data_IF_553471577043
#
_entry.id   IF_553471577043
#
_cell.length_a   1.000
_cell.length_b   1.000
_cell.length_c   1.000
_cell.angle_alpha   90.00
_cell.angle_beta   90.00
_cell.angle_gamma   90.00
#
_symmetry.space_group_name_H-M   'P 1'
#
loop_
_entity.id
_entity.type
_entity.pdbx_description
1 polymer ?
#
# COMPACT_ATOMS: atom_id res chain seq x y z
N UNK A 1 2.54 -11.19 7.13
CA UNK A 1 3.30 -10.47 7.02
C UNK A 1 4.29 -10.00 8.10
N UNK A 2 5.39 -8.91 8.07
CA UNK A 2 5.83 -8.35 8.72
C UNK A 2 5.51 -7.75 9.56
N UNK A 3 4.25 -7.26 9.81
CA UNK A 3 3.84 -6.33 11.27
C UNK A 3 3.44 -7.28 12.53
N UNK A 4 3.94 -7.40 13.93
CA UNK A 4 3.58 -7.89 14.54
C UNK A 4 2.88 -7.00 15.64
N UNK A 5 1.63 -7.56 16.37
CA UNK A 5 0.86 -7.01 17.34
C UNK A 5 1.23 -8.08 18.91
N UNK A 6 0.89 -7.60 19.91
CA UNK A 6 0.36 -8.50 21.12
C UNK A 6 -0.54 -8.96 21.16
N UNK A 7 -1.24 -9.38 21.68
CA UNK A 7 -2.65 -9.83 22.01
C UNK A 7 -3.19 -9.57 23.33
N UNK A 8 -3.27 -8.09 23.04
CA UNK A 8 -4.35 -7.30 24.09
C UNK A 8 -5.59 -6.86 24.23
N UNK A 9 -6.11 -6.43 24.99
CA UNK A 9 -7.37 -6.11 25.14
C UNK A 9 -7.55 -4.54 24.07
N UNK A 10 -6.78 -3.77 23.59
CA UNK A 10 -6.97 -2.88 22.60
C UNK A 10 -6.14 -3.02 21.24
N UNK A 11 -5.91 -4.45 21.15
CA UNK A 11 -5.46 -5.29 19.46
C UNK A 11 -7.07 -5.43 19.10
N UNK A 12 -7.17 -4.67 17.88
CA UNK A 12 -8.37 -4.95 17.00
C UNK A 12 -8.66 -5.60 16.08
N UNK A 13 -6.89 -6.25 16.00
CA UNK A 13 -7.05 -7.05 14.68
C UNK A 13 -6.23 -8.48 15.61
N UNK A 14 -6.57 -8.52 16.49
CA UNK A 14 -6.09 -10.42 16.80
C UNK A 14 -6.99 -11.29 15.91
N UNK A 15 -8.21 -11.49 15.69
CA UNK A 15 -8.92 -11.87 14.90
C UNK A 15 -8.37 -12.07 13.53
N UNK A 16 -7.71 -11.07 12.56
CA UNK A 16 -6.81 -10.66 11.35
C UNK A 16 -5.74 -11.92 11.79
N UNK A 17 -5.20 -11.86 12.87
CA UNK A 17 -3.80 -12.39 13.48
C UNK A 17 -4.25 -13.93 13.29
N UNK A 18 -5.26 -13.94 13.82
CA UNK A 18 -5.74 -15.84 14.14
C UNK A 18 -6.39 -16.62 12.88
N UNK A 19 -6.80 -15.55 11.76
CA UNK A 19 -7.84 -15.60 10.54
C UNK A 19 -9.04 -15.98 11.27
N UNK A 20 -9.22 -15.46 11.92
CA UNK A 20 -10.69 -15.94 12.64
C UNK A 20 -11.60 -14.90 11.42
N UNK A 21 -11.42 -13.77 10.99
CA UNK A 21 -11.82 -12.63 10.11
C UNK A 21 -11.79 -12.91 8.66
N UNK A 22 -11.91 -14.30 8.57
CA UNK A 22 -11.93 -14.84 7.00
C UNK A 22 -13.37 -15.25 7.08
N UNK A 23 -14.02 -15.97 7.98
CA UNK A 23 -15.53 -15.55 7.94
C UNK A 23 -16.42 -14.30 7.39
N UNK A 24 -17.42 -14.79 6.26
CA UNK A 24 -17.94 -13.50 5.51
C UNK A 24 -19.08 -12.53 6.23
N UNK A 25 -19.23 -13.18 7.62
CA UNK A 25 -20.12 -12.32 8.50
C UNK A 25 -19.11 -11.60 9.13
N UNK A 26 -17.91 -11.98 9.18
CA UNK A 26 -17.49 -10.58 10.32
C UNK A 26 -16.73 -9.38 9.83
N UNK A 27 -16.93 -8.48 10.73
CA UNK A 27 -16.78 -6.93 9.83
C UNK A 27 -15.48 -6.59 8.67
N UNK A 28 -14.15 -7.05 9.21
CA UNK A 28 -13.08 -6.68 8.92
C UNK A 28 -13.47 -7.16 6.79
N UNK A 29 -13.95 -8.25 6.76
CA UNK A 29 -14.39 -8.94 5.39
C UNK A 29 -15.77 -8.44 5.27
N UNK A 30 -16.85 -8.16 5.38
CA UNK A 30 -17.37 -7.15 5.39
C UNK A 30 -17.53 -5.95 4.75
N UNK A 31 -16.85 -4.70 5.79
CA UNK A 31 -16.56 -3.61 5.39
C UNK A 31 -15.86 -3.50 3.97
N UNK A 32 -15.10 -4.29 3.88
CA UNK A 32 -14.06 -3.79 2.35
C UNK A 32 -14.68 -4.51 1.12
N UNK A 33 -15.21 -5.61 1.04
CA UNK A 33 -16.49 -5.89 0.43
C UNK A 33 -17.69 -4.77 -0.26
N UNK A 34 -18.19 -4.44 0.84
CA UNK A 34 -19.57 -3.59 0.65
C UNK A 34 -18.62 -2.13 0.14
N UNK A 35 -17.42 -1.57 1.28
CA UNK A 35 -17.00 0.25 0.79
C UNK A 35 -16.88 -0.38 -0.60
N UNK A 36 -15.59 -1.30 -1.24
CA UNK A 36 -15.36 -1.29 -2.73
C UNK A 36 -16.40 -1.28 -3.79
N UNK A 37 -17.83 -2.20 -3.28
CA UNK A 37 -18.61 -2.20 -4.23
C UNK A 37 -19.54 -0.66 -4.05
N UNK A 38 -19.50 0.02 -3.02
CA UNK A 38 -20.25 1.00 -3.28
C UNK A 38 -19.33 2.35 -4.08
N UNK A 39 -18.80 2.04 -3.71
CA UNK A 39 -17.19 2.90 -4.83
C UNK A 39 -17.82 2.31 -6.30
N UNK A 40 -17.30 1.29 -6.60
CA UNK A 40 -17.74 0.64 -7.83
C UNK A 40 -18.87 1.23 -8.68
N UNK A 41 -20.18 1.43 -7.68
CA UNK A 41 -21.46 1.67 -8.18
C UNK A 41 -21.43 2.84 -8.28
N UNK A 42 -20.76 3.93 -7.28
CA UNK A 42 -20.45 5.35 -7.58
C UNK A 42 -19.77 5.68 -8.97
N UNK A 43 -18.94 4.88 -9.55
CA UNK A 43 -17.91 5.14 -10.52
C UNK A 43 -18.55 4.84 -11.91
N UNK A 44 -19.21 3.97 -11.84
CA UNK A 44 -20.37 3.31 -12.63
C UNK A 44 -21.71 4.49 -13.46
N UNK A 45 -21.97 4.79 -11.95
CA UNK A 45 -23.11 6.02 -12.16
C UNK A 45 -22.06 7.46 -12.80
N UNK A 46 -21.27 7.64 -12.76
CA UNK A 46 -20.32 8.84 -12.90
C UNK A 46 -19.64 8.49 -14.72
N UNK A 47 -19.57 6.91 -14.82
CA UNK A 47 -19.38 6.36 -16.41
C UNK A 47 -20.53 6.28 -17.49
N UNK A 48 -21.68 6.17 -16.64
CA UNK A 48 -22.74 6.01 -17.73
C UNK A 48 -22.88 7.26 -18.31
N UNK A 49 -22.69 8.78 -17.25
CA UNK A 49 -23.36 9.68 -17.50
C UNK A 49 -22.25 10.64 -18.65
N UNK A 50 -21.10 10.01 -18.92
CA UNK A 50 -20.42 10.82 -19.66
C UNK A 50 -19.95 10.15 -21.05
N UNK A 51 -19.78 10.85 -21.98
CA UNK A 51 -19.58 10.39 -23.20
C UNK A 51 -18.36 9.97 -23.28
N UNK A 52 -17.72 8.49 -23.80
CA UNK A 52 -16.19 8.48 -23.79
C UNK A 52 -15.47 8.93 -24.82
N UNK A 53 -16.10 9.67 -25.96
CA UNK A 53 -15.67 9.74 -26.86
C UNK A 53 -15.71 11.65 -26.63
N UNK A 54 -16.11 11.91 -25.49
CA UNK A 54 -16.02 13.68 -24.98
C UNK A 54 -15.03 14.17 -25.16
N UNK A 55 -14.55 16.10 -26.05
CA UNK A 55 -13.76 16.33 -26.23
C UNK A 55 -13.60 17.71 -25.02
N UNK A 56 -14.34 17.29 -23.83
CA UNK A 56 -13.89 18.14 -23.02
C UNK A 56 -13.16 17.88 -21.66
N UNK A 57 -12.10 18.70 -21.72
CA UNK A 57 -11.31 18.30 -20.66
C UNK A 57 -11.94 17.99 -19.53
N UNK A 58 -12.37 18.83 -18.98
CA UNK A 58 -13.27 18.43 -17.50
C UNK A 58 -14.00 17.00 -17.00
N UNK A 59 -14.74 16.83 -18.20
CA UNK A 59 -15.07 15.85 -18.25
C UNK A 59 -14.41 14.78 -19.07
N UNK A 60 -13.36 14.64 -19.57
CA UNK A 60 -12.00 13.69 -19.72
C UNK A 60 -11.72 12.97 -18.03
N UNK A 61 -11.22 14.29 -17.63
CA UNK A 61 -10.67 14.41 -16.41
C UNK A 61 -11.52 13.43 -15.19
N UNK A 62 -13.05 13.83 -15.25
CA UNK A 62 -13.64 13.00 -14.36
C UNK A 62 -13.69 11.54 -14.95
N UNK A 63 -14.24 11.69 -15.78
CA UNK A 63 -14.35 10.03 -16.73
C UNK A 63 -13.23 9.03 -16.35
N UNK A 64 -11.91 9.85 -16.44
CA UNK A 64 -10.97 9.18 -15.93
C UNK A 64 -10.51 8.60 -14.04
N UNK A 65 -11.09 9.79 -13.55
CA UNK A 65 -10.96 9.62 -12.00
C UNK A 65 -12.06 8.35 -12.13
N UNK A 66 -13.31 8.35 -12.01
CA UNK A 66 -14.30 7.41 -12.10
C UNK A 66 -13.31 5.92 -12.40
N UNK A 67 -13.06 5.91 -13.75
CA UNK A 67 -12.31 4.93 -14.67
C UNK A 67 -11.26 4.00 -13.42
N UNK A 68 -10.58 4.94 -12.85
CA UNK A 68 -9.22 4.46 -11.79
C UNK A 68 -9.37 4.06 -10.41
N UNK A 69 -10.73 4.71 -9.95
CA UNK A 69 -11.01 4.21 -8.90
C UNK A 69 -12.05 2.84 -9.07
N UNK A 70 -12.67 2.91 -10.03
CA UNK A 70 -13.74 1.04 -10.38
C UNK A 70 -12.54 0.04 -10.28
N UNK A 71 -10.98 0.41 -11.13
CA UNK A 71 -9.83 -0.39 -11.75
C UNK A 71 -9.08 -0.66 -10.13
N UNK A 72 -9.18 0.49 -9.65
CA UNK A 72 -8.65 0.32 -8.16
C UNK A 72 -9.38 -1.03 -7.13
N UNK A 73 -10.19 -0.56 -7.07
CA UNK A 73 -11.44 -1.15 -6.73
C UNK A 73 -11.54 -2.82 -6.80
N UNK A 74 -12.06 -3.03 -8.13
CA UNK A 74 -11.75 -4.60 -8.83
C UNK A 74 -10.57 -5.27 -8.38
N UNK A 75 -9.31 -4.33 -8.33
CA UNK A 75 -8.12 -4.72 -8.30
C UNK A 75 -7.66 -5.31 -6.83
N UNK A 76 -8.27 -4.37 -6.16
CA UNK A 76 -8.11 -4.77 -4.23
C UNK A 76 -8.91 -6.03 -4.08
N UNK A 77 -10.20 -5.88 -4.57
CA UNK A 77 -11.42 -7.27 -4.65
C UNK A 77 -11.06 -8.35 -4.98
N UNK A 78 -10.13 -8.18 -6.36
CA UNK A 78 -9.83 -10.03 -6.98
C UNK A 78 -8.45 -10.06 -6.01
N UNK A 79 -7.61 -9.22 -5.41
CA UNK A 79 -6.47 -9.82 -4.80
C UNK A 79 -7.37 -9.94 -2.98
N UNK A 80 -8.13 -9.75 -2.60
CA UNK A 80 -8.53 -9.96 -1.39
C UNK A 80 -9.20 -11.46 -1.27
N UNK A 81 -9.87 -11.35 -2.49
CA UNK A 81 -11.37 -12.59 -2.33
C UNK A 81 -10.83 -13.39 -3.05
N UNK A 82 -9.58 -13.71 -3.49
CA UNK A 82 -9.46 -15.04 -4.98
C UNK A 82 -7.66 -14.77 -4.41
N UNK A 83 -7.25 -16.26 -4.83
CA UNK A 83 -5.58 -15.62 -5.43
C UNK A 83 -5.00 -15.03 -6.44
N UNK A 84 -3.99 -15.14 -6.29
CA UNK A 84 -3.04 -14.00 -7.45
C UNK A 84 -3.21 -14.71 -8.81
N UNK A 85 -3.69 -13.35 -9.46
CA UNK A 85 -3.93 -13.59 -11.09
C UNK A 85 -2.98 -14.87 -11.63
N UNK A 86 -1.61 -15.23 -11.72
CA UNK A 86 -0.85 -16.10 -12.46
C UNK A 86 -0.89 -17.20 -11.92
N UNK A 87 -1.82 -18.29 -12.88
CA UNK A 87 -2.42 -19.54 -12.87
C UNK A 87 -3.90 -20.07 -12.05
N UNK A 88 -4.31 -18.94 -11.92
CA UNK A 88 -5.50 -19.29 -11.75
C UNK A 88 -6.70 -18.34 -12.59
N UNK A 89 -6.42 -17.80 -13.77
CA UNK A 89 -7.26 -16.70 -14.89
C UNK A 89 -8.47 -17.16 -15.01
N UNK A 90 -8.65 -18.28 -15.05
CA UNK A 90 -9.72 -19.47 -15.27
C UNK A 90 -10.89 -19.70 -13.77
N UNK A 91 -10.19 -19.14 -12.85
CA UNK A 91 -10.81 -19.34 -11.67
C UNK A 91 -12.29 -18.64 -11.65
N UNK A 92 -12.92 -18.67 -10.66
CA UNK A 92 -13.97 -17.72 -10.34
C UNK A 92 -13.19 -16.33 -9.28
N UNK A 93 -13.78 -15.19 -9.77
CA UNK A 93 -12.90 -14.12 -8.91
C UNK A 93 -14.01 -13.46 -8.46
N UNK A 94 -15.01 -12.17 -8.42
CA UNK A 94 -15.73 -11.64 -7.96
C UNK A 94 -16.90 -10.98 -8.93
N UNK A 95 -17.89 -11.24 -8.51
CA UNK A 95 -19.16 -10.41 -8.99
C UNK A 95 -18.70 -9.11 -10.06
N UNK A 96 -18.57 -8.59 -11.72
CA UNK A 96 -18.30 -8.03 -12.42
C UNK A 96 -19.37 -7.39 -12.65
N UNK A 97 -19.56 -5.86 -11.98
CA UNK A 97 -20.52 -5.06 -11.82
C UNK A 97 -19.93 -3.74 -13.15
N UNK A 98 -20.73 -3.43 -14.15
CA UNK A 98 -20.27 -2.58 -14.85
C UNK A 98 -21.65 -1.37 -14.97
N UNK A 99 -21.21 -0.57 -15.53
CA UNK A 99 -22.57 0.07 -15.92
C UNK A 99 -23.38 -0.39 -17.29
N UNK A 100 -22.83 -0.88 -17.90
CA UNK A 100 -23.68 -1.72 -18.85
C UNK A 100 -24.56 -2.76 -18.15
N UNK A 101 -23.94 -3.53 -17.27
CA UNK A 101 -25.38 -4.43 -16.35
C UNK A 101 -25.41 -4.23 -15.22
N UNK A 102 -25.31 -3.51 -14.63
CA UNK A 102 -25.66 -2.69 -12.88
C UNK A 102 -27.05 -2.81 -13.14
N UNK A 103 -28.00 -2.38 -14.21
CA UNK A 103 -29.27 -2.90 -13.51
C UNK A 103 -29.90 -4.24 -13.48
N UNK A 104 -29.20 -4.90 -14.69
CA UNK A 104 -29.39 -6.54 -14.73
C UNK A 104 -29.07 -7.10 -13.42
N UNK A 105 -27.45 -6.76 -12.80
CA UNK A 105 -27.39 -7.08 -11.43
C UNK A 105 -28.48 -7.20 -10.07
N UNK A 106 -28.77 -5.79 -10.25
CA UNK A 106 -29.94 -5.27 -9.41
C UNK A 106 -31.04 -5.90 -9.33
N UNK A 107 -31.42 -6.75 -9.95
CA UNK A 107 -32.70 -7.34 -10.66
C UNK A 107 -32.37 -8.95 -9.99
N UNK A 108 -31.39 -9.32 -10.73
CA UNK A 108 -31.46 -10.95 -10.82
C UNK A 108 -30.10 -11.28 -10.05
N UNK A 109 -29.19 -10.79 -9.53
CA UNK A 109 -28.10 -10.89 -8.88
C UNK A 109 -26.62 -11.14 -9.87
N UNK A 110 -25.39 -11.10 -9.77
CA UNK A 110 -24.53 -10.89 -10.70
C UNK A 110 -23.74 -12.51 -10.05
N UNK A 111 -23.84 -13.12 -10.82
CA UNK A 111 -22.57 -14.61 -11.02
C UNK A 111 -21.16 -14.07 -10.51
N UNK A 112 -20.34 -14.36 -10.58
CA UNK A 112 -18.96 -14.49 -10.32
C UNK A 112 -18.56 -14.93 -11.40
N UNK A 113 -17.63 -13.80 -11.81
CA UNK A 113 -16.58 -13.52 -13.18
C UNK A 113 -15.21 -14.47 -12.95
N UNK A 114 -14.70 -14.33 -13.74
CA UNK A 114 -13.22 -15.53 -13.67
C UNK A 114 -12.50 -14.34 -13.74
N UNK A 115 -11.19 -14.83 -13.09
CA UNK A 115 -10.13 -13.57 -12.83
C UNK A 115 -9.36 -13.09 -13.54
N UNK A 116 -9.21 -14.11 -15.11
CA UNK A 116 -9.62 -13.41 -16.31
C UNK A 116 -10.47 -11.71 -16.28
N UNK A 117 -11.51 -12.28 -16.47
CA UNK A 117 -12.73 -10.92 -17.14
C UNK A 117 -12.46 -10.21 -16.31
N UNK A 118 -12.15 -10.13 -14.53
CA UNK A 118 -12.59 -9.29 -14.14
C UNK A 118 -10.72 -8.27 -14.07
N UNK A 119 -9.61 -8.67 -13.96
CA UNK A 119 -8.70 -8.18 -14.71
C UNK A 119 -8.36 -7.84 -16.27
N UNK A 120 -9.00 -8.09 -16.58
CA UNK A 120 -9.15 -7.42 -18.56
C UNK A 120 -10.40 -6.45 -18.69
N UNK A 121 -11.56 -6.26 -17.15
CA UNK A 121 -11.87 -5.24 -17.27
C UNK A 121 -11.32 -3.97 -16.52
N UNK A 122 -10.16 -4.28 -15.17
CA UNK A 122 -9.49 -3.47 -14.75
C UNK A 122 -8.34 -2.65 -15.63
N UNK A 123 -8.27 -3.71 -16.82
CA UNK A 123 -6.65 -2.84 -17.48
C UNK A 123 -7.64 -2.19 -18.68
N UNK A 124 -8.92 -2.25 -19.36
CA UNK A 124 -9.49 -1.68 -19.98
C UNK A 124 -9.73 -0.19 -19.21
N UNK A 125 -10.35 -0.53 -18.02
CA UNK A 125 -10.32 1.05 -17.60
C UNK A 125 -9.09 1.83 -16.87
N UNK A 126 -7.95 0.98 -16.63
CA UNK A 126 -7.21 1.88 -16.79
C UNK A 126 -6.15 2.28 -18.24
N UNK A 127 -6.35 2.03 -19.07
CA UNK A 127 -5.81 2.15 -20.22
C UNK A 127 -6.40 3.25 -20.89
N UNK A 128 -7.52 3.10 -20.79
CA UNK A 128 -9.26 4.22 -21.37
C UNK A 128 -8.88 5.37 -20.56
N UNK A 129 -8.21 5.27 -18.87
CA UNK A 129 -8.28 6.46 -17.88
C UNK A 129 -6.67 7.10 -17.94
N UNK A 130 -5.72 6.05 -18.57
CA UNK A 130 -4.25 6.87 -18.84
C UNK A 130 -4.47 7.76 -20.02
N UNK A 131 -5.07 7.04 -20.85
CA UNK A 131 -5.42 7.88 -22.05
C UNK A 131 -6.04 9.21 -22.23
N UNK A 132 -7.10 8.72 -21.47
CA UNK A 132 -7.86 10.68 -20.80
C UNK A 132 -7.07 11.55 -20.08
N UNK A 133 -6.48 10.94 -19.42
CA UNK A 133 -5.39 12.10 -18.56
C UNK A 133 -4.30 12.16 -19.61
N UNK A 134 -3.29 11.57 -20.66
CA UNK A 134 -2.70 11.99 -21.17
C UNK A 134 -3.30 13.34 -22.17
N UNK A 135 -4.75 12.97 -22.48
CA UNK A 135 -5.39 14.02 -23.46
C UNK A 135 -6.36 15.42 -22.92
N UNK A 136 -6.19 15.32 -21.71
CA UNK A 136 -6.60 16.70 -20.88
C UNK A 136 -5.81 17.43 -20.59
N UNK A 137 -6.02 18.75 -20.40
CA UNK A 137 -5.44 20.01 -19.89
C UNK A 137 -5.56 19.92 -18.09
N UNK A 138 -6.77 19.44 -17.74
CA UNK A 138 -7.42 19.77 -16.52
C UNK A 138 -6.30 18.47 -15.42
N UNK A 139 -5.97 19.55 -14.51
CA UNK A 139 -4.76 18.75 -13.36
C UNK A 139 -5.57 18.78 -11.60
N UNK A 140 -5.54 17.59 -11.13
CA UNK A 140 -5.61 17.77 -9.53
C UNK A 140 -4.82 18.90 -8.93
N UNK A 141 -3.71 19.79 -9.54
CA UNK A 141 -3.08 20.45 -8.74
C UNK A 141 -2.19 19.55 -7.46
N UNK A 142 -1.88 19.93 -6.55
CA UNK A 142 -1.65 19.71 -5.24
C UNK A 142 -2.50 18.95 -4.48
N UNK A 143 -3.73 18.78 -4.96
CA UNK A 143 -4.74 18.02 -4.22
C UNK A 143 -4.50 16.47 -4.38
N UNK A 144 -3.79 15.82 -3.35
CA UNK A 144 -3.09 14.28 -3.57
C UNK A 144 -4.41 12.97 -3.34
N UNK A 145 -5.81 13.65 -2.91
CA UNK A 145 -7.38 12.89 -3.27
C UNK A 145 -7.35 12.20 -4.37
N UNK A 146 -6.84 12.94 -5.56
CA UNK A 146 -7.34 13.19 -7.19
C UNK A 146 -6.09 11.90 -7.51
N UNK A 147 -6.72 11.49 -8.53
CA UNK A 147 -5.89 10.52 -9.69
C UNK A 147 -4.99 11.57 -10.84
N UNK A 148 -3.66 11.47 -10.46
CA UNK A 148 -2.68 12.06 -11.54
C UNK A 148 -2.88 10.98 -12.71
N UNK A 149 -1.97 11.67 -14.15
CA UNK A 149 -1.43 10.36 -15.15
C UNK A 149 -0.74 9.84 -14.37
N UNK A 150 0.31 10.10 -13.68
CA UNK A 150 1.27 9.53 -12.57
C UNK A 150 0.83 8.44 -11.61
N UNK A 151 0.04 8.63 -10.92
CA UNK A 151 -0.63 7.74 -10.38
C UNK A 151 -1.38 6.76 -11.09
N UNK A 152 -2.08 7.28 -12.49
CA UNK A 152 -2.77 5.87 -13.02
C UNK A 152 -1.64 5.07 -13.50
N UNK A 153 -0.64 5.46 -14.16
CA UNK A 153 0.48 4.83 -14.16
C UNK A 153 0.72 3.80 -13.24
N UNK A 154 1.22 4.56 -12.04
CA UNK A 154 1.14 3.84 -11.18
C UNK A 154 0.39 2.44 -10.58
N UNK A 155 -0.71 2.66 -10.87
CA UNK A 155 -2.40 1.63 -10.55
C UNK A 155 -1.93 0.58 -11.55
N UNK A 156 -1.87 0.72 -12.93
CA UNK A 156 -1.35 0.22 -14.18
C UNK A 156 -0.31 -0.45 -13.72
N UNK A 157 0.99 -0.17 -13.24
CA UNK A 157 1.96 -0.75 -12.82
C UNK A 157 1.77 -1.94 -12.08
N UNK A 158 1.40 -1.12 -10.73
CA UNK A 158 0.63 -2.66 -9.98
C UNK A 158 -0.17 -3.66 -11.09
N UNK A 159 -0.95 -3.34 -11.35
CA UNK A 159 -1.68 -4.65 -11.79
C UNK A 159 -0.47 -4.80 -12.95
N UNK A 160 0.15 -4.24 -14.29
CA UNK A 160 0.79 -4.87 -14.75
C UNK A 160 1.94 -6.46 -14.04
N UNK A 161 2.52 -5.59 -12.76
CA UNK A 161 3.53 -6.56 -12.29
C UNK A 161 2.58 -7.79 -11.95
N UNK A 162 1.15 -7.94 -11.09
CA UNK A 162 0.68 -8.71 -10.46
C UNK A 162 0.34 -9.75 -11.78
N UNK A 163 -0.05 -9.08 -13.07
CA UNK A 163 -0.13 -10.49 -14.38
C UNK A 163 0.99 -10.66 -15.35
N UNK A 164 2.01 -10.29 -14.41
CA UNK A 164 3.73 -10.58 -14.55
C UNK A 164 3.32 -10.04 -16.45
N UNK A 165 3.12 -9.10 -16.71
CA UNK A 165 3.42 -8.03 -17.96
C UNK A 165 4.61 -7.30 -17.45
N UNK A 166 5.96 -7.90 -17.50
CA UNK A 166 6.98 -7.06 -16.65
C UNK A 166 7.34 -5.88 -17.75
N UNK A 167 7.69 -6.00 -19.27
CA UNK A 167 7.76 -4.68 -20.06
C UNK A 167 6.67 -3.55 -19.68
N UNK A 168 5.21 -3.78 -19.89
CA UNK A 168 4.40 -2.55 -19.41
C UNK A 168 4.66 -2.23 -18.37
N UNK A 169 4.61 -3.22 -17.06
CA UNK A 169 5.00 -2.72 -15.62
C UNK A 169 6.05 -1.91 -15.91
N UNK A 170 7.43 -2.06 -16.19
CA UNK A 170 8.76 -1.01 -16.33
C UNK A 170 8.43 0.38 -16.82
N UNK A 171 7.53 0.16 -17.83
CA UNK A 171 7.07 1.12 -18.75
C UNK A 171 6.34 1.99 -17.88
N UNK A 172 5.25 1.61 -17.09
CA UNK A 172 4.40 2.53 -16.59
C UNK A 172 4.94 2.78 -15.36
N UNK A 173 6.06 2.09 -14.77
CA UNK A 173 6.61 2.67 -13.76
C UNK A 173 7.49 4.16 -13.45
N UNK A 174 8.28 3.76 -14.57
CA UNK A 174 9.23 4.96 -15.31
C UNK A 174 8.41 6.33 -15.34
N UNK A 175 7.52 6.08 -16.27
CA UNK A 175 6.49 6.95 -16.31
C UNK A 175 6.09 7.79 -15.36
N UNK A 176 5.72 6.88 -14.28
CA UNK A 176 5.15 7.22 -13.06
C UNK A 176 6.18 8.16 -12.14
N UNK A 177 7.35 7.15 -12.50
CA UNK A 177 8.78 8.12 -11.89
C UNK A 177 8.78 9.65 -12.24
N UNK A 178 9.18 9.67 -13.52
CA UNK A 178 9.49 10.84 -14.65
C UNK A 178 8.65 11.99 -13.91
N UNK A 179 7.47 11.94 -13.75
CA UNK A 179 6.01 12.84 -13.60
C UNK A 179 5.84 13.32 -11.87
N UNK A 180 6.53 12.18 -11.22
CA UNK A 180 6.35 12.37 -9.91
C UNK A 180 7.41 13.28 -8.48
N UNK A 181 7.27 13.91 -8.13
CA UNK A 181 8.40 13.76 -6.83
C UNK A 181 9.91 13.11 -6.81
N UNK A 182 10.52 13.06 -6.20
CA UNK A 182 11.48 12.74 -5.81
C UNK A 182 11.11 11.75 -4.47
N UNK A 183 11.72 10.66 -4.22
CA UNK A 183 11.60 9.26 -2.83
C UNK A 183 12.24 10.39 -1.37
N UNK A 184 11.43 9.89 -0.42
CA UNK A 184 12.56 10.56 0.45
C UNK A 184 14.28 10.79 0.67
N UNK A 185 14.57 12.03 0.83
CA UNK A 185 16.42 11.87 1.36
C UNK A 185 16.30 11.01 2.09
N UNK A 186 17.65 10.27 2.97
CA UNK A 186 17.80 9.70 3.64
C UNK A 186 17.89 10.75 4.96
N UNK A 187 17.93 11.43 4.87
CA UNK A 187 17.71 12.80 5.88
C UNK A 187 16.07 12.45 6.63
N UNK A 188 15.09 13.17 5.72
CA UNK A 188 13.77 12.70 5.61
C UNK A 188 13.60 11.84 6.30
N UNK A 189 13.66 10.38 5.60
CA UNK A 189 13.97 9.00 6.37
C UNK A 189 14.05 8.81 7.44
N UNK A 190 15.13 9.44 7.83
CA UNK A 190 15.92 9.52 9.12
C UNK A 190 14.67 10.12 10.48
N UNK A 191 13.64 10.14 10.11
CA UNK A 191 12.67 10.99 11.31
C UNK A 191 11.53 10.22 10.98
N UNK A 192 10.77 10.27 11.99
CA UNK A 192 9.13 10.20 12.26
C UNK A 192 8.45 10.68 11.44
N UNK A 193 8.07 10.15 10.27
CA UNK A 193 6.93 11.43 8.81
C UNK A 193 5.71 10.14 8.93
N UNK A 194 5.80 10.65 7.37
CA UNK A 194 4.34 10.00 6.91
C UNK A 194 2.92 10.49 7.52
N UNK A 195 2.93 12.19 7.56
CA UNK A 195 1.74 12.29 8.23
C UNK A 195 1.06 13.22 7.38
N UNK A 196 1.46 13.91 6.15
CA UNK A 196 0.49 14.75 5.20
C UNK A 196 0.94 14.57 3.61
N UNK A 197 -0.11 14.93 3.41
CA UNK A 197 -0.34 14.24 1.86
C UNK A 197 0.68 15.87 0.91
N UNK A 198 0.68 16.56 1.26
CA UNK A 198 2.01 17.54 1.01
C UNK A 198 3.62 16.64 0.69
N UNK A 199 3.67 15.80 1.37
CA UNK A 199 5.14 14.95 1.32
C UNK A 199 5.22 15.24 -0.19
N UNK A 200 6.29 15.04 -0.53
CA UNK A 200 6.99 15.22 -1.96
C UNK A 200 6.87 14.13 -2.76
N UNK A 201 7.11 12.76 -1.83
CA UNK A 201 7.46 11.53 -2.14
C UNK A 201 5.98 11.18 -2.74
N UNK A 202 5.02 11.26 -1.50
CA UNK A 202 3.57 10.82 -1.85
C UNK A 202 2.71 11.00 -3.31
N UNK A 203 2.51 9.63 -4.23
CA UNK A 203 1.76 10.16 -5.03
C UNK A 203 0.51 10.31 -5.59
N UNK A 204 0.00 9.62 -4.29
CA UNK A 204 -2.06 9.47 -4.26
C UNK A 204 -2.30 9.55 -2.52
N UNK A 205 -3.02 9.82 -2.03
CA UNK A 205 -3.43 9.79 -0.62
C UNK A 205 -5.26 9.76 -0.26
N UNK A 206 -5.43 9.28 1.02
CA UNK A 206 -6.67 9.42 2.00
C UNK A 206 -5.76 10.83 2.58
N UNK A 207 -6.92 12.15 2.61
CA UNK A 207 -6.56 13.19 3.25
C UNK A 207 -7.36 13.64 4.22
N UNK A 208 -7.45 13.53 5.90
CA UNK A 208 -8.23 13.28 6.35
C UNK A 208 -7.91 15.05 7.45
N UNK A 209 -9.70 15.57 7.41
CA UNK A 209 -9.60 16.50 7.85
C UNK A 209 -9.71 16.27 9.92
N UNK A 210 -9.49 17.17 10.27
CA UNK A 210 -9.84 17.31 11.84
C UNK A 210 -11.16 17.19 12.55
N UNK A 211 -11.86 17.56 11.15
CA UNK A 211 -13.43 17.51 11.46
C UNK A 211 -14.31 16.43 10.79
N UNK A 212 -13.34 15.53 10.11
CA UNK A 212 -14.05 13.95 9.61
C UNK A 212 -14.46 13.13 10.84
N UNK A 213 -15.60 12.70 10.79
CA UNK A 213 -16.02 11.72 11.72
C UNK A 213 -15.12 10.38 12.12
N UNK A 214 -14.02 10.26 11.46
CA UNK A 214 -13.10 8.97 11.75
C UNK A 214 -12.45 9.87 12.72
N UNK A 215 -12.06 11.29 12.70
CA UNK A 215 -11.15 11.77 13.60
C UNK A 215 -11.87 11.92 14.75
N UNK A 216 -13.52 13.01 14.68
CA UNK A 216 -14.24 13.47 16.00
C UNK A 216 -14.64 12.50 16.84
N UNK A 217 -14.83 11.08 15.95
CA UNK A 217 -15.28 10.04 16.99
C UNK A 217 -14.53 9.18 18.05
N UNK A 218 -13.52 9.77 18.25
CA UNK A 218 -12.41 9.67 18.99
C UNK A 218 -11.00 8.59 18.35
N UNK A 219 -10.37 7.57 18.99
CA UNK A 219 -9.23 7.22 18.72
C UNK A 219 -9.46 6.16 18.05
N UNK A 220 -10.58 5.64 17.20
CA UNK A 220 -10.74 4.80 16.62
C UNK A 220 -10.72 5.29 14.86
N UNK A 221 -9.45 5.12 14.60
CA UNK A 221 -9.16 5.22 12.95
C UNK A 221 -7.51 4.63 13.17
N UNK A 222 -7.44 4.42 11.87
CA UNK A 222 -5.86 3.96 11.21
C UNK A 222 -4.56 4.72 11.71
N UNK A 223 -4.69 5.79 12.02
CA UNK A 223 -3.63 6.83 12.54
C UNK A 223 -3.34 6.63 14.11
N UNK A 224 -4.45 6.29 14.34
CA UNK A 224 -4.49 6.02 16.02
C UNK A 224 -3.73 4.70 16.04
N UNK A 225 -3.92 3.64 14.91
CA UNK A 225 -3.50 2.42 15.21
C UNK A 225 -2.00 2.59 14.51
N UNK A 226 -1.27 3.35 14.27
CA UNK A 226 -0.71 3.29 13.57
C UNK A 226 0.92 4.45 13.98
N UNK A 227 0.08 5.73 14.78
CA UNK A 227 1.12 6.56 15.75
C UNK A 227 1.93 6.28 16.89
N UNK A 228 2.28 5.72 16.96
CA UNK A 228 3.24 5.57 18.07
C UNK A 228 3.69 6.47 19.64
N UNK A 229 4.14 7.74 19.24
CA UNK A 229 3.97 8.73 19.40
C UNK A 229 2.79 9.71 19.68
N UNK A 230 1.58 9.29 19.67
CA UNK A 230 0.27 9.99 19.82
C UNK A 230 -0.54 9.38 20.87
N UNK A 231 -1.39 9.76 21.28
CA UNK A 231 -2.48 9.36 22.28
C UNK A 231 -3.10 8.68 21.53
N UNK A 232 -3.18 6.97 21.39
CA UNK A 232 -4.47 6.01 20.61
C UNK A 232 -3.62 4.91 20.85
N UNK A 233 -4.58 4.15 19.84
CA UNK A 233 -4.63 2.88 20.18
C UNK A 233 -3.01 2.13 20.12
N UNK A 234 -1.80 2.69 19.37
CA UNK A 234 -0.59 2.33 19.12
C UNK A 234 0.13 2.28 20.73
N UNK A 235 -0.32 3.40 21.05
CA UNK A 235 0.53 4.03 22.51
C UNK A 235 -0.05 3.68 23.76
N UNK A 236 -1.35 2.93 24.02
CA UNK A 236 -1.81 2.60 24.90
C UNK A 236 -2.05 0.74 25.06
N UNK A 237 -1.14 0.50 24.42
CA UNK A 237 -0.81 -1.48 24.44
C UNK A 237 -0.94 -1.99 23.50
N UNK A 238 -1.29 -1.22 22.09
CA UNK A 238 -1.48 -1.84 21.24
C UNK A 238 -0.64 -1.18 19.49
N UNK A 239 0.47 -1.43 20.41
CA UNK A 239 1.35 -1.51 19.81
C UNK A 239 1.86 -2.16 18.59
N UNK A 240 2.29 -1.79 17.31
CA UNK A 240 2.83 -1.88 16.09
C UNK A 240 4.05 -2.45 16.20
N UNK A 241 4.72 -3.67 15.77
CA UNK A 241 6.22 -4.14 15.85
C UNK A 241 6.61 -5.04 14.40
N UNK A 242 7.79 -4.50 14.30
CA UNK A 242 8.18 -5.31 13.28
C UNK A 242 8.51 -6.47 13.42
N UNK A 243 8.45 -7.42 12.94
CA UNK A 243 9.69 -8.95 12.62
C UNK A 243 10.83 -8.74 12.88
N UNK A 244 11.13 -9.33 14.28
CA UNK A 244 12.32 -9.41 14.58
C UNK A 244 13.49 -10.12 13.56
N UNK A 245 13.18 -10.97 12.74
CA UNK A 245 13.87 -11.44 11.92
C UNK A 245 14.08 -10.25 10.61
N UNK A 246 12.89 -9.44 10.46
CA UNK A 246 13.12 -8.84 9.12
C UNK A 246 13.95 -7.37 9.69
N UNK A 247 13.62 -6.93 11.07
CA UNK A 247 14.57 -6.42 11.74
C UNK A 247 16.09 -6.65 11.21
N UNK A 248 16.14 -7.55 12.13
CA UNK A 248 17.92 -8.11 11.84
C UNK A 248 18.33 -8.55 10.44
N UNK A 249 17.64 -8.34 9.73
CA UNK A 249 17.79 -8.48 8.07
C UNK A 249 18.47 -6.98 7.52
N UNK A 250 17.99 -5.79 8.65
CA UNK A 250 18.56 -4.92 8.23
C UNK A 250 20.11 -3.98 8.80
N UNK A 251 20.81 -3.52 7.63
CA UNK A 251 22.00 -3.21 8.23
C UNK A 251 21.95 -2.15 9.12
N UNK A 252 22.67 -1.88 9.93
CA UNK A 252 23.06 -0.49 10.93
C UNK A 252 23.22 0.64 9.88
N UNK A 253 23.75 0.39 8.54
CA UNK A 253 23.99 1.85 7.70
C UNK A 253 22.44 2.16 7.02
N UNK A 254 21.64 1.42 6.95
CA UNK A 254 20.23 1.70 6.22
C UNK A 254 19.64 2.73 7.58
N UNK A 255 19.13 3.89 7.13
CA UNK A 255 18.49 4.62 7.87
C UNK A 255 17.48 4.08 8.45
N UNK A 256 16.67 3.21 7.48
CA UNK A 256 15.29 2.17 7.76
C UNK A 256 15.64 1.62 9.01
N UNK A 257 16.74 1.37 9.67
CA UNK A 257 17.05 0.25 10.38
C UNK A 257 16.03 1.69 11.99
N UNK A 258 16.06 2.74 11.79
CA UNK A 258 15.51 3.47 12.90
C UNK A 258 14.18 3.71 13.00
N UNK A 259 13.52 3.35 11.70
CA UNK A 259 11.86 3.15 11.92
C UNK A 259 11.38 2.12 12.91
N UNK A 260 12.40 1.67 13.73
CA UNK A 260 11.73 0.55 14.66
C UNK A 260 12.59 0.18 15.88
N UNK A 261 12.01 0.93 16.88
CA UNK A 261 13.08 0.85 18.46
C UNK A 261 13.69 -0.70 18.23
N UNK A 262 15.36 -0.84 18.35
CA UNK A 262 16.07 -2.00 18.91
C UNK A 262 15.83 -2.66 19.87
N UNK A 263 16.21 -3.70 20.30
CA UNK A 263 15.90 -4.73 21.51
C UNK A 263 16.47 -3.97 22.65
N UNK A 264 16.85 -2.57 23.12
CA UNK A 264 16.84 -1.60 24.10
C UNK A 264 15.88 -0.73 23.91
N UNK A 265 15.24 -0.71 22.88
CA UNK A 265 14.49 0.29 22.95
C UNK A 265 14.78 1.57 22.65
N UNK A 266 16.00 1.46 21.84
CA UNK A 266 16.25 3.07 21.60
C UNK A 266 16.05 2.70 19.94
N UNK A 267 16.65 3.91 19.00
CA UNK A 267 16.31 4.66 17.83
C UNK A 267 16.99 5.48 17.05
N UNK A 268 17.99 5.51 16.11
CA UNK A 268 19.28 6.68 16.12
C UNK A 268 18.00 8.08 15.28
N UNK A 269 16.67 7.05 14.65
CA UNK A 269 15.74 8.27 14.48
C UNK A 269 14.79 9.38 15.08
N UNK A 270 14.88 9.47 16.49
CA UNK A 270 14.24 9.93 17.71
C UNK A 270 15.18 10.45 18.11
N UNK A 271 15.32 11.78 18.65
CA UNK A 271 15.71 12.73 19.05
C UNK A 271 14.92 12.37 21.09
N UNK A 272 15.48 13.19 21.67
CA UNK A 272 15.60 12.55 23.51
C UNK A 272 13.97 12.96 23.92
N UNK A 273 13.28 14.26 23.19
CA UNK A 273 11.89 14.06 23.63
C UNK A 273 10.93 12.84 23.27
N UNK A 274 11.36 12.71 21.90
CA UNK A 274 10.64 11.20 21.19
C UNK A 274 10.95 9.93 21.86
N UNK A 275 12.10 9.57 22.19
CA UNK A 275 12.39 8.83 23.13
C UNK A 275 11.85 9.21 24.62
N UNK A 276 11.63 9.86 25.13
CA UNK A 276 11.49 9.73 26.48
C UNK A 276 9.35 9.86 26.32
N UNK A 277 9.06 10.26 25.35
CA UNK A 277 7.74 9.66 24.65
C UNK A 277 7.01 8.57 24.20
N UNK A 278 8.07 7.55 23.90
CA UNK A 278 8.11 6.30 23.75
C UNK A 278 8.13 5.36 24.91
N UNK A 279 8.65 5.80 26.16
CA UNK A 279 9.13 5.45 26.85
C UNK A 279 8.40 5.28 27.88
N UNK A 280 7.54 6.50 28.11
CA UNK A 280 6.57 7.13 28.79
C UNK A 280 5.06 6.20 28.56
N UNK A 281 5.16 5.59 27.32
CA UNK A 281 4.13 5.08 26.57
C UNK A 281 4.49 2.98 26.96
N UNK A 282 5.52 3.14 27.63
CA UNK A 282 5.83 1.56 27.63
C UNK A 282 6.15 0.86 26.23
N UNK A 283 6.33 1.97 25.23
CA UNK A 283 6.72 1.41 24.03
C UNK A 283 7.74 -0.39 23.78
N UNK A 284 7.59 -1.62 23.65
CA UNK A 284 8.24 -2.63 23.92
C UNK A 284 9.25 -2.77 22.71
N UNK A 285 10.57 -3.26 22.84
CA UNK A 285 11.18 -3.54 21.52
C UNK A 285 10.85 -3.69 20.38
N UNK A 286 11.13 -2.88 19.14
CA UNK A 286 10.85 -3.10 17.88
C UNK A 286 9.69 -2.18 17.77
N UNK A 287 9.05 -1.58 18.47
CA UNK A 287 7.72 -0.91 18.00
C UNK A 287 7.92 0.07 17.06
N UNK A 288 7.03 0.48 15.97
CA UNK A 288 7.38 0.87 14.86
C UNK A 288 7.32 2.64 15.38
N UNK A 289 8.36 3.12 14.79
CA UNK A 289 8.29 4.73 14.82
C UNK A 289 8.51 5.86 13.49
N UNK A 290 8.01 4.71 12.27
CA UNK A 290 8.24 5.51 11.17
C UNK A 290 6.90 6.43 10.91
N UNK A 291 5.95 5.62 11.07
CA UNK A 291 4.64 7.16 11.53
C UNK A 291 4.85 8.17 12.56
N UNK A 292 5.01 9.47 12.22
CA UNK A 292 4.93 10.23 13.11
C UNK A 292 3.76 10.65 13.63
N UNK A 293 3.83 11.77 15.00
CA UNK A 293 2.80 12.28 15.14
C UNK A 293 2.40 13.05 14.39
N UNK A 294 1.11 13.52 14.41
CA UNK A 294 0.01 14.44 13.66
C UNK A 294 0.85 15.51 14.18
N UNK A 295 1.15 16.65 12.93
CA UNK A 295 1.67 18.07 12.96
C UNK A 295 2.74 18.16 13.53
N UNK A 296 3.53 17.11 13.98
CA UNK A 296 4.77 16.46 14.75
C UNK A 296 4.82 16.90 16.26
N UNK A 297 3.16 16.83 16.69
CA UNK A 297 2.65 17.17 18.20
C UNK A 297 2.64 16.08 19.00
N UNK A 298 3.63 15.64 20.04
CA UNK A 298 3.48 14.31 20.41
C UNK A 298 1.95 14.48 21.72
N UNK A 299 1.89 12.98 21.92
CA UNK A 299 0.87 12.95 23.00
C UNK A 299 -0.70 13.52 22.57
N UNK A 300 -1.19 14.38 21.71
CA UNK A 300 -2.13 14.39 21.05
C UNK A 300 -2.95 13.25 20.77
N UNK A 301 -4.49 13.75 21.38
CA UNK A 301 -5.69 12.58 20.88
C UNK A 301 -5.80 13.01 19.11
N UNK A 302 -5.62 14.21 18.45
CA UNK A 302 -6.13 14.52 17.13
C UNK A 302 -5.35 13.41 16.30
N UNK A 303 -5.97 12.44 16.10
CA UNK A 303 -5.43 11.33 15.34
C UNK A 303 -5.78 11.48 13.64
N UNK A 304 -5.57 12.47 13.11
CA UNK A 304 -5.84 13.55 11.72
C UNK A 304 -4.67 12.90 10.59
N UNK A 305 -3.70 12.51 10.56
CA UNK A 305 -2.73 12.15 9.70
C UNK A 305 -3.36 11.59 8.44
N UNK A 306 -2.49 12.40 6.99
CA UNK A 306 -3.31 11.34 6.28
C UNK A 306 -2.51 10.08 5.54
N UNK A 307 -2.95 9.44 4.64
CA UNK A 307 -2.94 7.81 4.45
C UNK A 307 -1.90 7.99 3.15
N UNK A 308 -0.65 7.37 3.12
CA UNK A 308 -0.49 7.20 1.67
C UNK A 308 -0.89 5.97 1.01
N UNK A 309 -1.58 6.14 0.02
CA UNK A 309 -2.07 4.96 -0.79
C UNK A 309 -1.00 4.35 -1.95
N UNK A 310 0.08 5.39 -2.27
CA UNK A 310 1.26 5.73 -3.64
C UNK A 310 2.06 6.69 -3.58
N UNK A 311 3.31 5.66 -3.16
CA UNK A 311 4.76 6.24 -3.32
C UNK A 311 5.50 6.34 -4.17
N UNK A 312 6.26 7.47 -4.45
CA UNK A 312 7.60 7.05 -5.70
C UNK A 312 8.05 6.06 -5.72
N UNK A 313 8.49 5.99 -4.33
CA UNK A 313 9.51 4.70 -3.59
C UNK A 313 9.07 3.08 -4.34
N UNK A 314 7.46 3.23 -4.24
CA UNK A 314 7.23 1.62 -4.75
C UNK A 314 7.22 1.52 -6.56
N UNK A 315 6.84 3.01 -6.97
CA UNK A 315 7.69 2.57 -8.61
C UNK A 315 9.00 2.81 -8.85
N UNK A 316 10.08 3.13 -7.88
CA UNK A 316 11.45 2.58 -8.21
C UNK A 316 11.53 0.71 -8.15
N UNK A 317 10.89 0.66 -6.97
CA UNK A 317 10.85 -1.37 -6.75
C UNK A 317 10.00 -1.88 -7.54
N UNK A 318 9.06 -1.24 -8.55
CA UNK A 318 8.30 -2.27 -9.26
C UNK A 318 8.92 -2.19 -10.99
N UNK A 319 9.66 -0.95 -10.90
CA UNK A 319 10.73 -1.05 -11.92
C UNK A 319 12.02 -2.04 -12.29
N UNK A 320 12.45 -1.92 -10.85
CA UNK A 320 13.94 -2.57 -10.65
C UNK A 320 13.16 -4.39 -10.85
N UNK A 321 12.02 -4.82 -10.39
CA UNK A 321 12.16 -5.80 -10.24
C UNK A 321 11.17 -6.45 -12.06
N UNK A 322 10.03 -5.21 -12.38
CA UNK A 322 9.62 -5.87 -13.83
C UNK A 322 10.69 -5.84 -14.83
N UNK A 323 12.25 -5.07 -14.49
CA UNK A 323 13.34 -5.21 -15.49
C UNK A 323 14.26 -6.16 -15.11
N UNK A 324 14.09 -6.59 -14.35
CA UNK A 324 14.85 -7.89 -13.94
C UNK A 324 14.56 -9.18 -14.69
N UNK A 325 12.88 -9.28 -14.34
CA UNK A 325 11.81 -10.35 -14.15
C UNK A 325 11.65 -10.51 -16.26
N UNK A 326 11.79 -8.97 -16.64
CA UNK A 326 11.36 -8.77 -18.07
C UNK A 326 12.95 -8.98 -18.50
N UNK A 327 14.25 -9.56 -18.40
CA UNK A 327 14.72 -10.44 -19.01
C UNK A 327 16.45 -9.76 -18.64
N UNK A 328 16.06 -8.49 -18.32
CA UNK A 328 17.22 -8.20 -18.02
C UNK A 328 17.99 -7.85 -16.68
N UNK A 329 17.61 -8.57 -15.74
CA UNK A 329 18.32 -8.94 -14.14
C UNK A 329 19.50 -7.75 -14.08
N UNK A 330 20.38 -7.58 -14.92
CA UNK A 330 21.96 -6.53 -14.47
C UNK A 330 20.65 -5.02 -14.12
N UNK A 331 20.03 -4.96 -15.38
CA UNK A 331 19.27 -3.37 -14.94
C UNK A 331 18.70 -3.23 -13.81
N UNK A 332 18.05 -4.51 -13.49
CA UNK A 332 16.86 -4.79 -12.42
C UNK A 332 17.39 -3.97 -11.20
N UNK A 333 18.76 -4.80 -11.18
CA UNK A 333 19.62 -4.90 -9.75
C UNK A 333 20.92 -3.79 -9.88
N UNK A 334 20.57 -3.01 -10.92
CA UNK A 334 21.46 -1.61 -10.98
C UNK A 334 20.65 -0.70 -10.33
N UNK A 335 19.03 -0.74 -11.06
CA UNK A 335 18.11 0.37 -10.75
C UNK A 335 17.94 0.15 -9.28
N UNK A 336 17.87 -0.81 -8.61
CA UNK A 336 17.45 -1.64 -7.28
C UNK A 336 18.80 -1.00 -6.38
N UNK A 337 19.67 -1.08 -6.49
CA UNK A 337 21.22 -0.72 -5.50
C UNK A 337 20.96 0.70 -5.50
N UNK A 338 20.94 1.45 -7.24
CA UNK A 338 21.11 3.03 -7.30
C UNK A 338 19.65 3.58 -5.96
N UNK A 339 18.58 3.00 -6.17
CA UNK A 339 17.22 3.56 -4.90
C UNK A 339 17.68 3.23 -3.50
N UNK A 340 18.54 2.56 -3.64
CA UNK A 340 18.85 2.12 -1.90
C UNK A 340 20.21 2.86 -1.40
N UNK A 341 21.01 3.10 -2.31
CA UNK A 341 22.42 4.09 -1.92
C UNK A 341 22.23 5.54 -2.10
N UNK A 342 21.11 5.79 -3.27
CA UNK A 342 21.07 7.62 -3.27
C UNK A 342 19.64 7.66 -1.76
N UNK A 343 19.18 7.30 -1.37
CA UNK A 343 17.95 7.32 -0.05
C UNK A 343 17.75 6.35 0.76
N UNK A 344 18.71 5.82 1.07
CA UNK A 344 18.24 4.88 2.22
C UNK A 344 19.57 3.99 3.02
N UNK A 345 21.06 3.65 2.12
CA UNK A 345 21.96 2.77 2.68
C UNK A 345 22.90 3.01 1.59
N UNK A 346 24.12 4.30 1.77
CA UNK A 346 24.91 4.33 1.08
C UNK A 346 26.23 3.07 0.64
N UNK A 347 26.31 1.73 1.42
CA UNK A 347 26.82 0.76 1.35
C UNK A 347 25.83 -0.21 0.86
N UNK A 348 24.78 -0.17 0.56
CA UNK A 348 24.37 -1.39 -0.20
C UNK A 348 25.05 -1.75 -1.18
N UNK A 349 25.02 -3.11 -1.50
CA UNK A 349 25.45 -3.58 -2.75
C UNK A 349 24.33 -4.76 -2.70
N UNK A 350 24.00 -4.65 -3.95
CA UNK A 350 22.80 -5.64 -4.70
C UNK A 350 24.01 -7.00 -5.34
N UNK A 351 23.61 -7.96 -4.85
CA UNK A 351 24.93 -9.06 -5.25
C UNK A 351 24.29 -9.92 -5.90
N UNK A 352 22.80 -9.77 -6.10
CA UNK A 352 21.71 -10.41 -7.06
C UNK A 352 22.24 -10.62 -8.48
N UNK A 353 21.92 -11.82 -9.43
CA UNK A 353 22.54 -11.79 -10.79
C UNK A 353 21.74 -12.62 -11.45
N UNK A 354 20.44 -13.01 -10.95
CA UNK A 354 19.93 -13.80 -11.76
C UNK A 354 18.05 -12.82 -11.42
N UNK A 355 17.47 -13.30 -12.58
CA UNK A 355 16.03 -12.36 -12.49
C UNK A 355 15.10 -12.54 -10.80
N UNK A 356 15.36 -14.38 -10.85
CA UNK A 356 14.71 -14.32 -9.02
C UNK A 356 15.41 -13.96 -7.97
N UNK A 357 16.34 -13.66 -8.34
CA UNK A 357 17.50 -13.57 -7.02
C UNK A 357 17.10 -11.94 -6.99
N UNK A 358 17.07 -11.21 -8.18
CA UNK A 358 16.85 -9.88 -7.97
C UNK A 358 15.53 -9.52 -7.61
N UNK A 359 14.48 -10.30 -7.93
CA UNK A 359 12.88 -10.03 -7.53
C UNK A 359 13.09 -10.81 -6.11
N UNK A 360 13.63 -11.63 -5.66
CA UNK A 360 13.52 -11.37 -4.03
C UNK A 360 14.57 -10.25 -3.65
N UNK A 361 15.41 -10.02 -3.59
CA UNK A 361 16.09 -8.81 -3.14
C UNK A 361 15.21 -7.43 -3.19
N UNK A 362 14.77 -7.49 -4.22
CA UNK A 362 13.52 -6.03 -4.72
C UNK A 362 12.40 -6.67 -3.36
N UNK A 363 11.96 -7.65 -3.07
CA UNK A 363 10.48 -8.26 -2.46
C UNK A 363 11.17 -7.62 -1.12
N UNK A 364 12.57 -8.26 -0.44
CA UNK A 364 13.22 -8.03 0.97
C UNK A 364 13.21 -6.57 1.28
N UNK A 365 13.57 -5.38 0.14
CA UNK A 365 13.47 -3.90 -0.11
C UNK A 365 12.03 -3.86 0.07
N UNK A 366 11.24 -3.97 -0.58
CA UNK A 366 9.34 -3.70 -0.87
C UNK A 366 9.02 -4.05 0.66
N UNK A 367 9.42 -4.77 1.75
CA UNK A 367 9.18 -5.74 2.97
C UNK A 367 9.70 -4.52 4.10
N UNK A 368 10.83 -3.59 3.67
CA UNK A 368 11.13 -2.73 4.78
C UNK A 368 10.62 -1.26 4.40
N UNK A 369 10.87 -0.88 3.29
CA UNK A 369 10.30 0.11 2.78
C UNK A 369 8.72 0.87 3.03
N UNK A 370 7.68 -0.99 2.35
CA UNK A 370 6.65 -0.58 2.38
C UNK A 370 5.60 -1.52 3.55
N UNK A 371 6.14 -1.20 4.63
CA UNK A 371 5.76 -1.70 5.76
C UNK A 371 4.89 -0.92 6.30
N UNK A 372 3.70 -1.05 6.69
CA UNK A 372 2.36 -0.74 7.21
C UNK A 372 1.75 -0.32 6.31
N UNK A 373 2.15 0.05 4.95
CA UNK A 373 1.35 0.36 3.56
C UNK A 373 0.07 -0.15 2.74
N UNK A 374 0.23 -1.49 3.55
CA UNK A 374 -0.99 -2.58 3.12
C UNK A 374 -0.23 -3.35 1.36
N UNK A 375 0.62 -2.89 1.33
CA UNK A 375 1.12 -4.09 0.11
C UNK A 375 1.78 -5.29 0.62
N UNK A 376 2.30 -5.48 1.57
CA UNK A 376 3.43 -6.51 1.62
C UNK A 376 2.52 -8.23 1.71
N UNK A 377 0.96 -8.23 2.17
CA UNK A 377 0.38 -8.94 1.84
C UNK A 377 0.20 -9.71 0.21
N UNK A 378 -0.24 -8.74 -0.53
CA UNK A 378 -0.24 -8.80 -1.82
C UNK A 378 1.09 -9.59 -2.73
N UNK A 379 1.84 -8.66 -2.09
CA UNK A 379 3.31 -9.53 -2.68
C UNK A 379 3.62 -10.70 -2.07
N UNK A 380 2.86 -11.09 -1.13
CA UNK A 380 3.17 -12.72 -0.47
C UNK A 380 2.60 -13.55 -1.48
N UNK A 381 1.17 -12.95 -1.84
CA UNK A 381 -0.06 -13.20 -2.34
C UNK A 381 0.84 -14.10 -4.24
N UNK A 382 1.21 -12.74 -4.97
CA UNK A 382 1.72 -12.68 -6.51
C UNK A 382 3.00 -13.40 -6.35
N UNK A 383 3.98 -13.35 -5.54
CA UNK A 383 5.32 -14.19 -5.37
C UNK A 383 5.23 -15.46 -5.06
N UNK A 384 4.21 -15.42 -4.18
CA UNK A 384 4.05 -17.45 -3.65
C UNK A 384 4.72 -17.80 -2.33
N UNK A 385 4.81 -16.53 -1.86
CA UNK A 385 5.88 -16.82 -0.73
C UNK A 385 4.93 -17.25 0.90
N UNK A 386 5.59 -17.47 1.72
CA UNK A 386 5.19 -18.70 2.86
C UNK A 386 5.23 -17.09 3.84
N UNK A 387 4.50 -17.44 4.94
CA UNK A 387 4.54 -16.55 6.26
C UNK A 387 5.44 -17.72 7.38
N UNK A 388 6.72 -17.11 7.12
CA UNK A 388 7.18 -17.75 9.03
C UNK A 388 6.76 -16.81 10.26
N UNK A 389 6.20 -17.31 11.15
CA UNK A 389 5.70 -16.89 12.41
C UNK A 389 6.66 -17.16 13.44
N UNK A 390 7.35 -18.06 13.23
CA UNK A 390 7.91 -18.96 14.11
C UNK A 390 8.89 -18.10 15.07
N UNK A 391 9.16 -17.19 14.68
CA UNK A 391 10.39 -15.77 15.68
C UNK A 391 8.74 -14.76 15.99
N UNK A 392 7.60 -14.59 15.88
CA UNK A 392 6.68 -13.76 16.45
C UNK A 392 6.69 -14.26 17.72
N UNK A 393 7.03 -12.94 18.50
CA UNK A 393 6.63 -13.17 20.00
C UNK A 393 5.19 -13.17 20.44
N UNK A 394 4.31 -13.45 20.49
CA UNK A 394 3.02 -14.24 20.70
C UNK A 394 2.43 -14.81 19.89
N UNK A 395 2.18 -14.97 18.86
CA UNK A 395 1.43 -15.65 18.40
C UNK A 395 1.06 -17.15 17.94
N UNK A 396 0.26 -17.88 18.60
CA UNK A 396 -0.05 -19.44 18.36
C UNK A 396 0.04 -19.86 16.91
N UNK A 397 1.12 -21.04 16.69
CA UNK A 397 0.98 -21.14 15.19
C UNK A 397 -0.29 -20.97 14.15
N UNK A 398 -0.46 -20.67 13.46
CA UNK A 398 -1.42 -20.72 12.37
C UNK A 398 -1.79 -22.55 12.00
N UNK A 399 -2.79 -23.35 12.22
CA UNK A 399 -3.13 -24.59 11.28
C UNK A 399 -2.38 -24.91 10.14
N UNK A 400 -1.72 -23.73 9.32
CA UNK A 400 -1.63 -23.62 8.18
C UNK A 400 -0.07 -24.15 8.32
N UNK A 401 0.48 -23.62 9.21
CA UNK A 401 1.98 -23.18 9.59
C UNK A 401 2.68 -25.20 10.31
N UNK A 402 2.01 -26.26 10.18
CA UNK A 402 2.08 -26.89 10.50
C UNK A 402 2.31 -28.13 9.32
#
# INVERSE_FOLDING_TARGET
TDMVGLDINYNWFTRSMTFEDLFFNYRPTNILWRTMYNQIYTANGVVSTIDPATEDSSLKYYLAQALSIRAFDYFVLAQMYQHTYKGNESKPCVPLITNENANEAAANGCARSTVQEVYDQIMSDLNKAVSLLEATDKTRGTDKRYISKEVAYGLRARVNLTMQNWTAAAEDAQKAINGSGTPYSREEAGAPGFTESSDHSWMWAIVIAETDRVVTSGIVNFPSHMGSLNYGYASVGAWRMINKKLYNEIPDTDVRKGWWLDANKHSDNLNATQVAQATKYGCPAYTQMKYGPYKGVMAQSTNASDIPLMRVEEMYLILAEAQAMGGNPSTGAATLQKFVNDYRDPAYVCTASSATAVQDAVWQQRRIELWGEGLSYFDILRLNKGIDRRCLLYTSPSPRDR
#
